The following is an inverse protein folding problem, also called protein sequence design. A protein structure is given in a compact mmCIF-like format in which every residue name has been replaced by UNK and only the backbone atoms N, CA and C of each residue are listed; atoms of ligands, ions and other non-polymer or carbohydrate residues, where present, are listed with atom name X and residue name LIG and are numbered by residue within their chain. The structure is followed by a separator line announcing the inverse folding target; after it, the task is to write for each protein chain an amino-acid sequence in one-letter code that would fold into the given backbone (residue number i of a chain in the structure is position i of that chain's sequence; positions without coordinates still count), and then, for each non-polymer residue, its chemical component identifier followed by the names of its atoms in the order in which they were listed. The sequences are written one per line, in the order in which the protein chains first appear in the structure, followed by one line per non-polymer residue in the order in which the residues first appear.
data_IF_413105669107
#
_entry.id   IF_413105669107
#
_cell.length_a   1.000
_cell.length_b   1.000
_cell.length_c   1.000
_cell.angle_alpha   90.00
_cell.angle_beta   90.00
_cell.angle_gamma   90.00
#
_symmetry.space_group_name_H-M   'P 1'
#
loop_
_entity.id
_entity.type
_entity.pdbx_description
1 polymer ?
#
# COMPACT_ATOMS: atom_id res chain seq x y z
N UNK A 1 12.99 -3.69 1.39
CA UNK A 1 11.62 -3.10 1.80
C UNK A 1 10.50 -4.18 1.85
N UNK A 2 9.77 -4.19 2.99
CA UNK A 2 8.60 -4.64 3.03
C UNK A 2 7.12 -4.78 2.24
N UNK A 3 6.70 -5.45 1.99
CA UNK A 3 5.57 -6.01 0.77
C UNK A 3 4.55 -5.73 2.13
N UNK A 4 3.09 -4.66 1.82
CA UNK A 4 2.01 -5.37 2.68
C UNK A 4 0.78 -5.53 1.82
N UNK A 5 -0.03 -6.73 2.48
CA UNK A 5 -1.17 -7.07 1.86
C UNK A 5 -2.27 -6.26 2.34
N UNK A 6 -3.46 -5.71 1.68
CA UNK A 6 -4.89 -5.23 2.01
C UNK A 6 -5.68 -6.38 2.76
N UNK A 7 -6.09 -6.56 4.05
CA UNK A 7 -6.96 -7.81 4.75
C UNK A 7 -7.99 -8.02 4.29
N UNK A 8 -8.42 -6.49 3.47
CA UNK A 8 -10.10 -7.32 3.08
C UNK A 8 -10.08 -7.42 1.68
N UNK A 9 -9.09 -7.12 0.76
CA UNK A 9 -9.30 -7.53 -0.61
C UNK A 9 -8.16 -8.11 -1.42
N UNK A 10 -7.31 -8.51 -0.21
CA UNK A 10 -5.92 -9.27 -0.77
C UNK A 10 -4.54 -8.30 -1.69
N UNK A 11 -5.24 -7.00 -1.85
CA UNK A 11 -4.03 -6.38 -2.74
C UNK A 11 -3.04 -6.46 -2.33
N UNK A 12 -1.97 -6.18 -2.79
CA UNK A 12 -0.36 -6.09 -2.36
C UNK A 12 0.16 -4.90 -2.36
N UNK A 13 1.12 -4.14 -2.09
CA UNK A 13 1.49 -2.98 -1.83
C UNK A 13 2.90 -3.43 -2.21
N UNK A 14 3.36 -3.09 -3.23
CA UNK A 14 4.99 -3.74 -3.50
C UNK A 14 5.61 -2.49 -3.68
N UNK A 15 6.38 -1.87 -2.60
CA UNK A 15 7.21 -0.97 -2.50
C UNK A 15 7.60 -0.49 -3.57
N UNK A 16 8.38 -1.66 -4.27
CA UNK A 16 9.92 -1.45 -5.48
C UNK A 16 8.68 -0.84 -6.69
N UNK A 17 7.02 -0.82 -6.74
CA UNK A 17 6.63 -0.64 -7.70
C UNK A 17 5.76 0.77 -7.50
N UNK A 18 5.58 0.81 -6.14
CA UNK A 18 4.57 1.75 -5.47
C UNK A 18 3.18 2.05 -5.90
N UNK A 19 2.49 2.89 -6.31
CA UNK A 19 0.77 3.18 -6.83
C UNK A 19 0.69 4.51 -7.13
N UNK A 20 1.38 5.24 -8.78
CA UNK A 20 1.91 6.11 -9.02
C UNK A 20 0.46 6.75 -9.73
N UNK A 21 -0.64 6.25 -9.92
CA UNK A 21 -2.12 6.73 -10.13
C UNK A 21 -2.67 7.60 -8.98
N UNK A 22 -2.18 6.84 -7.38
CA UNK A 22 -2.75 7.54 -6.72
C UNK A 22 -2.00 8.38 -6.00
N UNK A 23 -0.71 8.78 -6.46
CA UNK A 23 0.22 9.50 -6.01
C UNK A 23 1.25 8.85 -5.41
N UNK A 24 1.56 7.56 -5.00
CA UNK A 24 3.03 6.65 -4.39
C UNK A 24 3.69 6.36 -5.75
N UNK A 25 5.10 6.99 -5.97
CA UNK A 25 5.97 6.75 -6.02
C UNK A 25 6.74 5.53 -6.19
N UNK A 26 7.14 4.97 -6.98
CA UNK A 26 8.11 3.64 -6.73
C UNK A 26 9.23 4.16 -5.75
N UNK A 27 9.65 3.14 -5.23
CA UNK A 27 10.67 3.33 -4.26
C UNK A 27 9.91 3.79 -2.33
N UNK A 28 8.89 4.18 -2.55
CA UNK A 28 8.09 4.50 -1.29
C UNK A 28 7.79 3.14 -0.44
N UNK A 29 8.33 3.67 0.44
CA UNK A 29 8.83 2.51 1.87
C UNK A 29 6.85 2.95 2.24
N UNK A 30 6.73 1.63 3.05
CA UNK A 30 5.44 1.74 3.64
C UNK A 30 4.82 3.19 4.38
N UNK A 31 6.14 2.91 5.69
CA UNK A 31 6.18 3.97 6.43
C UNK A 31 5.98 5.55 5.93
N UNK A 32 6.54 5.92 4.41
CA UNK A 32 6.02 7.17 4.04
C UNK A 32 4.66 6.89 2.99
N UNK A 33 4.10 6.34 2.79
CA UNK A 33 2.99 6.51 2.31
C UNK A 33 2.09 7.00 2.88
N UNK A 34 1.68 7.85 2.26
CA UNK A 34 0.33 8.86 2.88
C UNK A 34 -0.60 8.29 3.93
N UNK A 35 -0.96 9.07 4.74
CA UNK A 35 -1.89 8.31 5.42
C UNK A 35 -3.44 8.31 4.91
N UNK A 36 -3.65 9.02 3.90
CA UNK A 36 -4.68 9.75 3.40
C UNK A 36 -5.11 8.59 2.01
N UNK A 37 -4.07 8.03 1.99
CA UNK A 37 -3.87 6.82 0.34
C UNK A 37 -4.86 5.44 1.05
N UNK A 38 -5.72 5.37 0.52
CA UNK A 38 -6.46 4.36 0.19
C UNK A 38 -6.11 3.32 -0.93
N UNK A 39 -6.40 2.28 0.01
CA UNK A 39 -6.31 0.79 -0.84
C UNK A 39 -6.53 1.22 -2.51
N UNK A 40 -6.25 0.69 -3.61
CA UNK A 40 -6.72 1.37 -5.22
C UNK A 40 -7.79 0.27 -5.61
N UNK A 41 -7.71 -0.77 -4.66
CA UNK A 41 -8.76 -1.84 -5.27
C UNK A 41 -10.64 -1.71 -4.67
N UNK A 42 -10.45 -1.45 -3.32
CA UNK A 42 -11.42 -1.21 -2.39
C UNK A 42 -11.31 -0.14 -1.46
N UNK A 43 -11.20 1.14 -1.51
CA UNK A 43 -11.00 2.53 -1.00
C UNK A 43 -10.50 1.90 0.70
N UNK A 44 -9.70 1.24 1.41
CA UNK A 44 -9.61 0.85 2.92
C UNK A 44 -8.71 1.74 3.29
N UNK A 45 -8.13 2.34 4.31
CA UNK A 45 -6.67 2.84 4.78
C UNK A 45 -5.91 1.86 5.12
N UNK A 46 -4.65 2.62 5.45
CA UNK A 46 -3.45 1.75 5.84
C UNK A 46 -3.24 0.83 7.29
N UNK A 47 -4.78 1.31 7.86
CA UNK A 47 -5.28 0.71 9.10
C UNK A 47 -5.57 -1.15 8.57
N UNK A 48 -5.88 -1.31 7.65
CA UNK A 48 -6.57 -2.26 6.57
C UNK A 48 -5.19 -3.42 6.22
N UNK A 49 -4.04 -3.07 6.57
CA UNK A 49 -2.93 -3.98 6.05
C UNK A 49 -2.10 -4.47 7.00
N UNK A 50 -1.52 -5.51 6.50
CA UNK A 50 -0.22 -6.13 6.97
C UNK A 50 0.96 -6.56 6.61
N UNK A 51 2.11 -6.55 7.02
CA UNK A 51 3.57 -7.23 6.26
C UNK A 51 3.02 -8.28 6.17
N UNK A 52 3.69 -8.26 4.78
CA UNK A 52 3.88 -9.83 4.51
C UNK A 52 5.43 -10.29 4.48
N UNK A 53 5.40 -11.45 5.54
CA UNK A 53 6.85 -11.78 5.45
C UNK A 53 7.73 -12.78 4.13
#
# INVERSE_FOLDING_TARGET
MKSYVCDVCGYIYDPSIGDEENGVSSGTSWDNVPEDWLCPLCGVGKDLFSEVE
#
